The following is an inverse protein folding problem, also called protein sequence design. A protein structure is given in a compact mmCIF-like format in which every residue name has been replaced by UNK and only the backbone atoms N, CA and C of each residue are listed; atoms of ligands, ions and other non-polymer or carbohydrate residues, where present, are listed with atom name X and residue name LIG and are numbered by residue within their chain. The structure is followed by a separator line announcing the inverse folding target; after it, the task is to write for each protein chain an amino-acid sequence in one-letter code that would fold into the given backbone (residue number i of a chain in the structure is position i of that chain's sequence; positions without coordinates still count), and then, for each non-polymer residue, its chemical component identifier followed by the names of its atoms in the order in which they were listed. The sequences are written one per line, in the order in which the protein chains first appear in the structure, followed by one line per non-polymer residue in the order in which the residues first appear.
data_IF_489233054883
#
_entry.id   IF_489233054883
#
_cell.length_a   1.000
_cell.length_b   1.000
_cell.length_c   1.000
_cell.angle_alpha   90.00
_cell.angle_beta   90.00
_cell.angle_gamma   90.00
#
_symmetry.space_group_name_H-M   'P 1'
#
loop_
_entity.id
_entity.type
_entity.pdbx_description
1 polymer ?
#
# COMPACT_ATOMS: atom_id res chain seq x y z
N UNK A 1 -44.50 -64.09 -58.62
CA UNK A 1 -44.59 -62.45 -58.06
C UNK A 1 -43.71 -62.70 -56.89
N UNK A 2 -42.44 -61.73 -56.85
CA UNK A 2 -42.14 -61.73 -55.18
C UNK A 2 -41.89 -60.41 -55.41
N UNK A 3 -42.23 -59.93 -54.25
CA UNK A 3 -42.63 -58.35 -53.77
C UNK A 3 -41.14 -58.85 -52.35
N UNK A 4 -40.36 -57.97 -52.81
CA UNK A 4 -39.53 -57.48 -51.71
C UNK A 4 -39.52 -56.29 -51.02
N UNK A 5 -39.14 -56.78 -49.88
CA UNK A 5 -39.45 -55.75 -48.48
C UNK A 5 -38.30 -55.05 -48.34
N UNK A 6 -37.84 -53.72 -48.92
CA UNK A 6 -36.73 -53.09 -48.41
C UNK A 6 -36.86 -52.53 -46.62
N UNK A 7 -36.12 -52.95 -46.02
CA UNK A 7 -36.34 -52.26 -44.67
C UNK A 7 -35.04 -51.52 -44.72
N UNK A 8 -35.53 -50.15 -44.45
CA UNK A 8 -34.12 -49.25 -44.18
C UNK A 8 -34.10 -48.81 -42.85
N UNK A 9 -33.09 -48.97 -42.32
CA UNK A 9 -32.56 -49.29 -41.13
C UNK A 9 -32.14 -47.51 -40.80
N UNK A 10 -32.69 -46.82 -40.11
CA UNK A 10 -32.41 -45.63 -39.83
C UNK A 10 -31.52 -45.49 -38.48
N UNK A 11 -30.35 -45.22 -38.78
CA UNK A 11 -28.97 -45.09 -37.93
C UNK A 11 -29.43 -43.76 -37.14
N UNK A 12 -29.91 -43.53 -36.02
CA UNK A 12 -29.94 -42.13 -35.03
C UNK A 12 -28.88 -41.69 -34.65
N UNK A 13 -28.04 -40.81 -34.92
CA UNK A 13 -26.63 -40.22 -34.03
C UNK A 13 -27.22 -39.51 -33.49
N UNK A 14 -27.28 -40.00 -31.99
CA UNK A 14 -27.04 -38.65 -30.29
C UNK A 14 -26.29 -38.36 -30.35
N UNK A 15 -26.24 -37.11 -31.15
CA UNK A 15 -24.98 -36.46 -30.29
C UNK A 15 -25.17 -35.96 -28.66
N UNK A 16 -24.30 -36.51 -27.86
CA UNK A 16 -24.12 -36.18 -26.98
C UNK A 16 -23.33 -34.96 -26.60
N UNK A 17 -23.62 -33.93 -26.34
CA UNK A 17 -23.34 -32.61 -25.54
C UNK A 17 -22.84 -32.66 -24.37
N UNK A 18 -21.44 -32.84 -24.46
CA UNK A 18 -20.76 -32.87 -22.68
C UNK A 18 -20.54 -31.67 -22.67
N UNK A 19 -21.61 -30.80 -21.74
CA UNK A 19 -21.30 -29.46 -21.25
C UNK A 19 -20.07 -29.35 -20.08
N UNK A 20 -18.74 -28.63 -20.81
CA UNK A 20 -17.79 -29.39 -19.79
C UNK A 20 -17.97 -27.68 -18.73
N UNK A 21 -18.69 -27.69 -17.93
CA UNK A 21 -18.41 -26.70 -16.76
C UNK A 21 -17.12 -26.06 -16.26
N UNK A 22 -16.53 -25.21 -16.81
CA UNK A 22 -15.28 -24.51 -16.53
C UNK A 22 -15.36 -24.46 -15.12
N UNK A 23 -14.94 -25.32 -14.45
CA UNK A 23 -15.01 -24.59 -13.00
C UNK A 23 -13.86 -24.01 -12.57
N UNK A 24 -14.89 -22.84 -12.12
CA UNK A 24 -14.28 -21.46 -12.03
C UNK A 24 -13.10 -21.53 -10.69
N UNK A 25 -11.88 -21.81 -10.95
CA UNK A 25 -11.55 -21.59 -10.05
C UNK A 25 -11.35 -20.36 -9.00
N UNK A 26 -11.79 -20.98 -7.81
CA UNK A 26 -11.15 -19.76 -6.56
C UNK A 26 -10.50 -18.71 -6.92
N UNK A 27 -10.73 -17.06 -6.47
CA UNK A 27 -9.79 -16.63 -6.95
C UNK A 27 -8.51 -16.95 -6.40
N UNK A 28 -6.98 -16.48 -6.23
CA UNK A 28 -5.99 -17.22 -5.93
C UNK A 28 -5.32 -16.01 -5.10
N UNK A 29 -6.57 -15.06 -4.61
CA UNK A 29 -6.27 -14.24 -3.59
C UNK A 29 -7.15 -14.30 -2.26
N UNK A 30 -6.64 -13.77 -1.20
CA UNK A 30 -7.66 -13.80 0.04
C UNK A 30 -8.35 -12.23 0.57
N UNK A 31 -9.02 -12.58 1.45
CA UNK A 31 -9.75 -11.16 2.25
C UNK A 31 -8.62 -10.24 2.87
N UNK A 32 -7.62 -10.78 2.92
CA UNK A 32 -6.27 -10.48 4.31
C UNK A 32 -5.92 -9.71 2.53
N UNK A 33 -5.84 -10.03 1.55
CA UNK A 33 -4.74 -9.30 0.77
C UNK A 33 -5.51 -8.37 0.17
N UNK A 34 -7.16 -8.36 0.21
CA UNK A 34 -7.61 -6.86 -0.10
C UNK A 34 -7.40 -5.96 0.82
N UNK A 35 -7.83 -6.52 1.80
CA UNK A 35 -7.41 -5.40 3.02
C UNK A 35 -6.23 -4.78 3.32
N UNK A 36 -4.82 -5.79 3.10
CA UNK A 36 -3.69 -5.27 2.69
C UNK A 36 -3.57 -4.08 2.21
N UNK A 37 -4.11 -4.55 0.32
CA UNK A 37 -3.94 -3.14 -0.42
C UNK A 37 -4.63 -2.49 -0.21
N UNK A 38 -6.45 -2.68 0.00
CA UNK A 38 -6.72 -1.19 0.88
C UNK A 38 -6.64 -0.21 1.90
N UNK A 39 -5.66 -0.61 2.53
CA UNK A 39 -5.16 -0.12 3.63
C UNK A 39 -3.56 0.58 3.68
N UNK A 40 -2.90 0.26 2.47
CA UNK A 40 -1.28 0.55 2.08
C UNK A 40 -1.91 1.53 1.35
N UNK A 41 -2.80 1.38 0.66
CA UNK A 41 -3.45 2.98 0.06
C UNK A 41 -3.12 3.80 0.70
N UNK A 42 -3.90 3.75 1.78
CA UNK A 42 -4.27 4.84 2.76
C UNK A 42 -2.54 5.22 3.67
N UNK A 43 -2.13 4.42 4.27
CA UNK A 43 -1.03 4.20 4.72
C UNK A 43 0.43 5.15 3.66
N UNK A 44 0.21 5.00 2.33
CA UNK A 44 1.29 5.72 1.77
C UNK A 44 0.63 7.31 1.18
N UNK A 45 -0.63 7.14 1.32
CA UNK A 45 -1.60 8.53 0.82
C UNK A 45 -0.64 9.54 2.17
N UNK A 46 -0.79 9.30 3.84
CA UNK A 46 -0.32 10.26 4.91
C UNK A 46 1.41 10.09 4.40
N UNK A 47 1.74 9.41 3.89
CA UNK A 47 3.61 9.64 3.35
C UNK A 47 3.30 10.71 2.52
N UNK A 48 2.59 10.88 1.42
CA UNK A 48 3.05 12.22 0.41
C UNK A 48 2.29 13.12 1.31
N UNK A 49 1.25 13.61 1.88
CA UNK A 49 1.26 14.42 3.01
C UNK A 49 2.20 15.23 3.43
N UNK A 50 2.53 14.01 3.79
CA UNK A 50 4.09 14.65 4.93
C UNK A 50 4.93 14.93 4.36
N UNK A 51 5.42 14.48 2.97
CA UNK A 51 6.64 14.96 1.98
C UNK A 51 6.20 16.14 1.20
N UNK A 52 4.93 16.57 1.26
CA UNK A 52 4.76 17.21 0.41
C UNK A 52 4.72 18.87 1.14
N UNK A 53 5.25 18.65 2.66
CA UNK A 53 5.52 19.83 3.70
C UNK A 53 6.98 20.33 3.16
N UNK A 54 7.71 19.34 2.50
CA UNK A 54 9.15 19.42 2.50
C UNK A 54 9.75 21.04 1.28
N UNK A 55 9.23 21.23 0.64
CA UNK A 55 9.32 22.35 -0.29
C UNK A 55 9.39 23.92 0.37
N UNK A 56 8.46 23.96 1.80
CA UNK A 56 7.97 25.04 2.31
C UNK A 56 8.55 24.90 3.49
N UNK A 57 9.22 24.21 3.91
CA UNK A 57 10.23 24.09 5.26
C UNK A 57 11.40 23.72 5.61
N UNK A 58 12.02 23.60 3.99
CA UNK A 58 13.69 23.24 4.20
C UNK A 58 13.93 24.06 2.93
N UNK A 59 15.49 24.20 2.73
CA UNK A 59 15.93 24.17 1.54
C UNK A 59 17.29 23.19 1.50
N UNK A 60 17.09 22.01 2.59
CA UNK A 60 17.85 20.87 2.43
C UNK A 60 17.73 20.11 1.40
N UNK A 61 19.16 20.26 0.03
CA UNK A 61 18.91 19.54 -0.82
C UNK A 61 18.93 18.07 -0.87
N UNK A 62 19.77 17.21 0.21
CA UNK A 62 19.45 15.77 0.01
C UNK A 62 18.04 15.34 0.84
N UNK A 63 17.21 16.26 1.92
CA UNK A 63 15.62 16.14 2.13
C UNK A 63 14.89 16.19 1.27
N UNK A 64 15.18 17.04 0.62
CA UNK A 64 14.23 17.46 -0.65
C UNK A 64 14.48 15.95 -1.81
N UNK A 65 16.05 16.06 -2.28
CA UNK A 65 15.75 14.21 -2.64
C UNK A 65 15.45 13.51 -2.51
N UNK A 66 15.17 13.09 -0.86
CA UNK A 66 14.48 11.65 -0.33
C UNK A 66 13.37 11.93 -0.63
N UNK A 67 12.52 13.27 0.38
CA UNK A 67 11.60 13.07 -0.29
C UNK A 67 11.09 13.29 -1.42
N UNK A 68 11.49 13.34 -2.86
CA UNK A 68 11.26 12.99 -3.93
C UNK A 68 11.27 11.97 -4.61
N UNK A 69 12.15 11.19 -4.06
CA UNK A 69 12.24 9.65 -3.97
C UNK A 69 10.85 8.60 -3.45
N UNK A 70 10.42 9.11 -2.02
CA UNK A 70 9.27 8.67 -1.19
C UNK A 70 7.78 9.25 -2.07
N UNK A 71 8.10 10.40 -2.74
CA UNK A 71 6.88 10.91 -3.64
C UNK A 71 6.88 10.12 -4.87
N UNK A 72 8.10 9.46 -5.48
CA UNK A 72 8.16 8.41 -6.86
C UNK A 72 6.91 7.40 -6.57
N UNK A 73 7.88 6.59 -5.71
CA UNK A 73 8.03 5.43 -5.23
C UNK A 73 5.90 5.17 -4.88
N UNK A 74 5.94 5.87 -3.71
CA UNK A 74 4.75 5.95 -2.95
C UNK A 74 3.36 5.70 -3.91
N UNK A 75 3.95 7.13 -4.59
CA UNK A 75 2.41 7.29 -6.13
C UNK A 75 2.33 5.88 -6.85
N UNK A 76 3.72 5.64 -7.21
CA UNK A 76 3.52 4.24 -7.91
C UNK A 76 3.00 3.11 -7.46
N UNK A 77 3.46 2.93 -6.27
CA UNK A 77 2.70 1.87 -5.98
C UNK A 77 1.31 1.87 -5.53
N UNK A 78 0.82 2.90 -5.13
CA UNK A 78 -1.02 3.35 -5.16
C UNK A 78 -1.61 3.03 -6.44
N UNK A 79 -0.65 3.39 -7.50
CA UNK A 79 -1.24 3.22 -8.59
C UNK A 79 -1.32 1.71 -8.94
N UNK A 80 -0.39 0.66 -8.42
CA UNK A 80 -0.63 -0.89 -8.39
C UNK A 80 -1.55 -1.21 -7.55
N UNK A 81 -1.75 -0.73 -6.54
CA UNK A 81 -2.42 -1.11 -5.67
C UNK A 81 -3.88 -1.18 -5.98
N UNK A 82 -4.15 -0.03 -6.35
CA UNK A 82 -5.28 0.21 -7.18
C UNK A 82 -5.86 0.01 -8.52
N UNK A 83 -4.97 -0.30 -9.36
CA UNK A 83 -5.15 -1.22 -10.40
C UNK A 83 -5.40 -2.82 -9.90
N UNK A 84 -4.88 -3.61 -8.91
CA UNK A 84 -4.68 -4.56 -8.55
C UNK A 84 -5.98 -4.96 -7.96
N UNK A 85 -6.55 -3.99 -7.16
CA UNK A 85 -8.04 -3.88 -6.48
C UNK A 85 -9.30 -3.72 -7.87
N UNK A 86 -8.86 -3.22 -8.84
CA UNK A 86 -9.69 -3.03 -9.59
C UNK A 86 -9.80 -4.04 -10.97
N UNK A 87 -8.61 -4.93 -11.22
CA UNK A 87 -8.86 -6.02 -12.02
C UNK A 87 -9.62 -7.12 -11.40
N UNK A 88 -9.93 -6.87 -9.91
CA UNK A 88 -10.20 -7.76 -8.78
C UNK A 88 -11.73 -7.62 -8.61
N UNK A 89 -12.42 -6.79 -9.01
CA UNK A 89 -13.63 -5.72 -9.01
C UNK A 89 -13.88 -5.50 -7.37
N UNK A 90 -12.66 -5.91 -6.76
CA UNK A 90 -12.37 -5.22 -4.81
C UNK A 90 -12.87 -3.52 -4.74
N UNK A 91 -12.96 -2.81 -3.74
CA UNK A 91 -13.46 -1.49 -3.82
C UNK A 91 -11.96 -0.84 -3.80
N UNK A 92 -11.75 0.44 -4.08
CA UNK A 92 -11.01 0.78 -4.43
C UNK A 92 -10.70 2.18 -3.50
N UNK A 93 -10.34 2.56 -2.58
CA UNK A 93 -10.61 3.25 -1.50
C UNK A 93 -9.40 4.49 -1.69
N UNK A 94 -10.49 5.53 -1.98
CA UNK A 94 -9.95 7.52 -2.41
C UNK A 94 -8.78 7.70 -1.43
N UNK A 95 -7.27 7.76 -1.80
CA UNK A 95 -6.27 7.68 -0.94
C UNK A 95 -6.25 9.29 -0.21
N UNK A 96 -7.12 9.99 -0.24
CA UNK A 96 -7.53 11.67 -0.38
C UNK A 96 -8.34 11.95 0.68
N UNK A 97 -9.07 10.72 0.88
CA UNK A 97 -10.44 10.87 1.66
C UNK A 97 -9.91 10.55 3.08
N UNK A 98 -9.04 9.89 3.73
CA UNK A 98 -8.29 9.49 4.75
C UNK A 98 -7.99 10.78 5.47
N UNK A 99 -7.31 11.33 4.63
CA UNK A 99 -6.49 12.63 5.05
C UNK A 99 -7.40 13.33 5.30
N UNK A 100 -8.41 13.81 4.65
CA UNK A 100 -9.71 14.91 5.03
C UNK A 100 -10.62 14.49 6.27
N UNK A 101 -10.60 13.07 6.74
CA UNK A 101 -11.18 12.68 8.28
C UNK A 101 -10.43 13.05 8.91
N UNK A 102 -8.96 12.61 9.36
CA UNK A 102 -7.86 13.22 9.89
C UNK A 102 -7.81 14.61 10.30
N UNK A 103 -7.73 15.45 9.26
CA UNK A 103 -7.82 17.26 9.20
C UNK A 103 -9.20 17.70 9.81
N UNK A 104 -10.52 17.13 10.05
CA UNK A 104 -11.77 17.41 10.11
C UNK A 104 -12.05 17.55 11.43
N UNK A 105 -11.18 16.66 12.23
CA UNK A 105 -11.50 16.29 13.67
C UNK A 105 -13.15 16.26 13.60
N UNK A 106 -13.39 14.84 13.21
CA UNK A 106 -15.04 14.93 13.27
C UNK A 106 -15.55 14.39 14.72
N UNK A 107 -16.44 14.29 15.33
CA UNK A 107 -16.68 13.61 16.45
C UNK A 107 -17.16 12.43 15.81
N UNK A 108 -16.61 10.60 16.55
CA UNK A 108 -17.22 9.92 16.31
C UNK A 108 -15.91 8.66 15.03
N UNK A 109 -14.96 9.86 14.93
CA UNK A 109 -14.09 9.24 14.04
C UNK A 109 -12.80 8.82 14.77
N UNK A 110 -12.11 7.60 14.09
CA UNK A 110 -10.93 6.83 14.85
C UNK A 110 -9.82 7.60 16.02
N UNK A 111 -10.10 7.14 17.03
CA UNK A 111 -8.15 7.94 17.68
C UNK A 111 -7.34 7.19 17.67
N UNK A 112 -6.50 7.54 18.02
CA UNK A 112 -4.97 6.60 17.75
C UNK A 112 -4.94 5.32 17.91
N UNK A 113 -6.01 4.73 18.89
CA UNK A 113 -5.71 3.09 18.86
C UNK A 113 -6.66 2.49 17.68
N UNK A 114 -6.86 3.28 16.60
CA UNK A 114 -7.72 2.73 15.14
C UNK A 114 -6.77 3.42 14.44
N UNK A 115 -5.92 3.94 14.33
CA UNK A 115 -4.99 4.08 12.96
C UNK A 115 -3.95 2.69 12.81
N UNK A 116 -3.91 2.55 11.41
CA UNK A 116 -2.63 1.78 11.21
C UNK A 116 -1.18 2.10 11.62
N UNK A 117 -0.77 0.86 11.78
CA UNK A 117 0.43 0.97 12.49
C UNK A 117 1.56 1.81 11.83
N UNK A 118 2.06 2.45 12.59
CA UNK A 118 3.21 3.76 12.45
C UNK A 118 2.78 4.95 11.65
N UNK A 119 1.17 5.29 11.28
CA UNK A 119 0.46 6.30 10.93
C UNK A 119 0.56 7.42 12.03
N UNK A 120 0.80 9.09 11.55
CA UNK A 120 1.28 9.67 12.48
C UNK A 120 -0.42 10.33 12.62
N UNK A 121 -0.91 10.77 14.08
CA UNK A 121 -2.10 11.29 14.33
C UNK A 121 -2.20 12.96 14.04
N UNK A 122 -3.10 13.17 14.03
CA UNK A 122 -3.93 14.92 13.46
C UNK A 122 -2.98 15.25 14.35
N UNK A 123 -2.49 15.46 15.46
CA UNK A 123 -1.56 16.42 16.48
C UNK A 123 -0.31 15.93 15.72
N UNK A 124 0.36 15.03 15.89
CA UNK A 124 1.60 14.84 15.47
C UNK A 124 2.22 15.53 13.65
N UNK A 125 0.64 15.09 12.72
CA UNK A 125 0.83 15.71 11.27
C UNK A 125 0.83 17.34 12.07
N UNK A 126 -0.18 17.87 12.47
CA UNK A 126 0.09 19.75 12.94
C UNK A 126 1.55 20.16 13.53
N UNK A 127 2.11 19.24 14.44
CA UNK A 127 2.97 19.58 15.02
C UNK A 127 4.21 19.57 13.87
N UNK A 128 4.52 18.52 12.74
CA UNK A 128 5.16 18.28 11.43
C UNK A 128 4.79 19.93 10.79
N UNK A 129 3.82 20.17 10.33
CA UNK A 129 3.35 21.13 9.39
C UNK A 129 3.24 22.50 10.19
N UNK A 130 3.54 23.29 11.17
CA UNK A 130 4.07 23.68 12.47
C UNK A 130 5.51 24.30 12.07
N UNK A 131 6.65 23.30 12.08
CA UNK A 131 7.92 22.79 12.22
C UNK A 131 8.88 23.74 11.11
N UNK A 132 9.78 24.08 11.37
CA UNK A 132 10.61 24.56 10.47
C UNK A 132 11.96 24.52 10.28
N UNK A 133 12.82 24.40 9.30
CA UNK A 133 14.43 24.47 9.02
C UNK A 133 14.68 23.31 10.20
N UNK A 134 15.74 23.44 10.80
CA UNK A 134 16.57 21.80 11.51
C UNK A 134 15.23 21.38 12.29
N UNK A 135 14.48 21.72 13.13
CA UNK A 135 13.10 21.26 13.93
C UNK A 135 12.46 20.68 13.15
N UNK A 136 12.12 20.91 11.89
CA UNK A 136 11.26 20.06 10.89
C UNK A 136 12.31 19.17 10.13
N UNK A 137 13.29 19.04 9.80
CA UNK A 137 14.29 18.34 9.10
C UNK A 137 14.37 17.34 10.33
N UNK A 138 14.83 17.16 11.68
CA UNK A 138 14.82 16.15 12.96
C UNK A 138 13.22 15.63 12.97
N UNK A 139 12.13 16.16 12.81
CA UNK A 139 11.39 15.81 13.15
C UNK A 139 10.34 14.88 11.89
N UNK A 140 10.11 15.53 10.66
CA UNK A 140 10.01 14.90 9.32
C UNK A 140 10.82 13.08 9.52
N UNK A 141 12.20 13.38 9.59
CA UNK A 141 12.84 12.14 9.75
C UNK A 141 12.66 11.18 10.59
N UNK A 142 11.96 11.59 12.12
CA UNK A 142 11.43 10.45 12.57
C UNK A 142 10.22 10.25 12.64
N UNK A 143 9.37 10.60 12.33
CA UNK A 143 7.90 10.73 12.04
C UNK A 143 8.18 9.60 10.84
N UNK A 144 8.63 9.87 9.79
CA UNK A 144 8.55 8.93 8.16
C UNK A 144 9.26 7.91 8.69
N UNK A 145 10.22 7.78 9.37
CA UNK A 145 10.96 6.43 10.16
C UNK A 145 9.35 5.66 10.53
N UNK A 146 9.12 5.93 11.61
CA UNK A 146 8.12 5.67 12.06
C UNK A 146 7.03 5.00 11.64
N UNK A 147 6.40 5.85 10.57
CA UNK A 147 5.86 5.38 8.95
C UNK A 147 6.05 4.28 8.87
N UNK A 148 7.19 4.42 8.49
CA UNK A 148 8.04 3.28 6.95
C UNK A 148 7.84 2.03 8.24
N UNK A 149 8.16 2.00 9.65
CA UNK A 149 8.38 0.97 10.67
C UNK A 149 6.86 0.23 10.66
N UNK A 150 6.03 1.11 9.69
CA UNK A 150 4.43 0.95 10.63
C UNK A 150 4.12 0.07 9.04
N UNK A 151 4.70 0.32 8.03
CA UNK A 151 4.86 -0.45 6.56
C UNK A 151 5.09 -1.47 6.56
N UNK A 152 6.10 -1.87 7.43
CA UNK A 152 6.45 -3.05 7.93
C UNK A 152 6.29 -4.14 8.38
N UNK A 153 5.00 -4.17 9.57
CA UNK A 153 4.08 -4.38 10.63
C UNK A 153 3.26 -4.36 9.85
N UNK A 154 2.91 -4.39 8.70
CA UNK A 154 1.45 -4.15 7.63
C UNK A 154 2.02 -5.47 6.69
N UNK A 155 3.08 -5.39 6.03
CA UNK A 155 3.64 -6.75 5.28
C UNK A 155 3.93 -7.86 6.34
N UNK A 156 4.36 -7.48 7.69
CA UNK A 156 4.70 -8.96 8.31
C UNK A 156 3.36 -9.67 8.71
N UNK A 157 2.40 -8.88 8.72
CA UNK A 157 0.99 -9.31 9.23
C UNK A 157 0.50 -9.59 8.20
N UNK A 158 0.32 -9.63 6.89
CA UNK A 158 -0.11 -10.02 5.53
C UNK A 158 0.61 -11.52 5.58
N UNK A 159 1.69 -11.92 5.58
CA UNK A 159 2.91 -12.31 5.31
C UNK A 159 2.64 -14.03 6.45
N UNK A 160 2.25 -13.10 7.99
CA UNK A 160 1.81 -13.98 9.36
C UNK A 160 0.75 -14.76 8.97
N UNK A 161 -0.01 -14.06 8.20
CA UNK A 161 -1.81 -14.52 8.00
C UNK A 161 -1.75 -15.67 7.33
N UNK A 162 -2.61 -16.95 8.07
CA UNK A 162 -2.44 -18.14 6.87
C UNK A 162 -3.10 -17.74 5.30
N UNK A 163 -2.54 -18.64 4.53
CA UNK A 163 -3.06 -18.45 3.16
C UNK A 163 -2.98 -16.79 2.51
N UNK A 164 -2.13 -15.68 3.00
CA UNK A 164 -2.47 -14.55 2.94
C UNK A 164 -1.13 -14.26 2.07
N UNK A 165 -0.61 -13.31 0.94
CA UNK A 165 0.33 -12.87 0.29
C UNK A 165 0.78 -14.59 -0.45
N UNK A 166 0.01 -15.18 -0.44
CA UNK A 166 0.50 -16.39 -1.34
C UNK A 166 0.38 -16.04 -2.89
N UNK A 167 -0.85 -14.86 -3.27
CA UNK A 167 -1.11 -14.73 -4.67
C UNK A 167 0.37 -13.87 -5.45
N UNK A 168 0.88 -14.23 -6.44
CA UNK A 168 1.92 -13.82 -6.72
C UNK A 168 2.56 -12.26 -6.98
N UNK A 169 1.16 -11.85 -7.58
CA UNK A 169 1.27 -10.11 -7.33
C UNK A 169 1.73 -9.53 -6.06
N UNK A 170 0.74 -10.04 -5.12
CA UNK A 170 0.82 -9.25 -3.49
C UNK A 170 2.01 -10.03 -3.04
N UNK A 171 2.51 -10.89 -3.41
CA UNK A 171 3.93 -11.32 -2.54
C UNK A 171 4.89 -10.75 -3.33
N UNK A 172 4.84 -10.65 -4.57
CA UNK A 172 5.78 -9.52 -5.27
C UNK A 172 5.83 -8.09 -4.35
N UNK A 173 4.37 -7.86 -4.48
CA UNK A 173 4.63 -5.94 -4.13
C UNK A 173 4.85 -6.11 -2.74
N UNK A 174 4.27 -6.83 -1.81
CA UNK A 174 4.97 -6.75 -0.31
C UNK A 174 6.16 -6.92 -0.22
N UNK A 175 6.98 -8.07 -0.73
CA UNK A 175 8.50 -7.86 -0.76
C UNK A 175 9.21 -6.71 -1.49
N UNK A 176 8.62 -5.83 -2.38
CA UNK A 176 8.99 -4.64 -2.76
C UNK A 176 9.16 -3.49 -1.60
N UNK A 177 7.53 -3.25 -0.91
CA UNK A 177 7.87 -2.43 -0.13
C UNK A 177 8.47 -2.78 0.94
N UNK A 178 8.86 -4.11 1.45
CA UNK A 178 9.76 -4.57 2.33
C UNK A 178 10.90 -3.91 2.80
N UNK A 179 11.25 -4.10 0.69
CA UNK A 179 12.92 -4.24 0.64
C UNK A 179 13.18 -2.45 0.84
N UNK A 180 12.28 -1.83 -0.07
CA UNK A 180 11.84 -0.70 -0.41
C UNK A 180 12.34 0.65 0.95
N UNK A 181 11.14 -0.05 1.92
CA UNK A 181 10.77 0.75 3.46
C UNK A 181 12.05 0.62 4.08
N UNK A 182 12.68 -0.85 4.40
CA UNK A 182 14.03 -0.80 5.09
C UNK A 182 15.04 -0.15 4.43
N UNK A 183 15.10 0.10 2.75
CA UNK A 183 16.58 1.05 2.72
C UNK A 183 15.85 2.30 2.46
N UNK A 184 15.05 3.19 2.71
CA UNK A 184 14.89 4.15 3.03
C UNK A 184 14.72 4.20 4.71
N UNK A 185 14.12 3.83 5.81
CA UNK A 185 14.72 3.66 6.80
C UNK A 185 16.49 4.04 7.21
N UNK A 186 17.21 3.01 6.24
CA UNK A 186 18.35 3.08 6.56
C UNK A 186 19.05 4.46 6.28
N UNK A 187 18.27 5.00 4.97
CA UNK A 187 19.04 6.44 4.49
C UNK A 187 18.18 7.74 5.46
N UNK A 188 17.15 7.49 5.98
CA UNK A 188 16.69 8.38 7.32
C UNK A 188 17.46 8.27 8.05
N UNK A 189 17.60 7.67 8.87
CA UNK A 189 18.57 7.56 10.08
C UNK A 189 20.18 7.67 10.08
N UNK A 190 20.73 7.67 8.63
CA UNK A 190 21.97 7.89 8.44
C UNK A 190 21.99 9.23 8.78
N UNK A 191 20.73 10.08 7.87
CA UNK A 191 20.76 11.49 7.88
C UNK A 191 20.42 12.27 9.57
N UNK A 192 19.28 11.89 10.01
CA UNK A 192 18.97 12.39 11.56
C UNK A 192 20.18 12.07 12.23
N UNK A 193 21.13 11.21 12.08
CA UNK A 193 22.35 10.88 12.98
C UNK A 193 23.44 12.37 12.36
N UNK A 194 22.96 12.73 11.59
CA UNK A 194 24.36 13.19 10.64
C UNK A 194 24.02 15.14 11.28
N UNK A 195 22.58 14.99 11.27
CA UNK A 195 21.49 16.61 11.91
C UNK A 195 22.32 16.19 13.46
N UNK A 196 22.05 15.78 14.40
CA UNK A 196 22.54 15.37 15.91
C UNK A 196 23.58 15.80 15.61
N UNK A 197 24.56 14.80 15.01
CA UNK A 197 25.75 15.35 15.60
C UNK A 197 26.71 16.50 15.20
N UNK A 198 26.00 16.92 13.98
CA UNK A 198 26.35 18.63 14.04
C UNK A 198 25.80 19.39 14.57
N UNK A 199 24.76 19.56 15.64
CA UNK A 199 24.27 20.25 16.77
C UNK A 199 24.66 20.45 17.76
N UNK A 200 25.84 19.00 18.20
CA UNK A 200 26.73 18.59 19.68
C UNK A 200 28.20 19.75 19.25
N UNK A 201 28.12 19.72 17.03
CA UNK A 201 29.89 21.01 17.45
C UNK A 201 29.74 21.93 17.51
N UNK A 202 28.57 22.34 18.22
CA UNK A 202 28.36 24.10 17.90
C UNK A 202 28.20 24.95 18.92
N UNK A 203 28.77 24.41 20.40
CA UNK A 203 29.05 24.72 21.51
C UNK A 203 30.55 25.01 21.82
N UNK A 204 31.25 26.18 21.75
CA UNK A 204 32.09 26.82 21.74
C UNK A 204 32.04 26.67 24.08
#
# INVERSE_FOLDING_TARGET
MNRLLNHTVMCGLACITTAVASAQQAPHYTAADVRFMQGMIGHHAQALVMVALIPDRTTRADLRALGERIRVSQTDEIKLMQQWLRERNQTVPDPTAQHQHQMMNMPGMPTSDTLMPGMLTAEQLAELGKAQGADFEKLFLKDMIQHHEGALAMVATLLGTTGSGQEPEVFRFAAEVDADQRAEIARMSALLDRLNGTSGASRP
#
